data_IF_766629324588
#
_entry.id   IF_766629324588
#
_cell.length_a   1.000
_cell.length_b   1.000
_cell.length_c   1.000
_cell.angle_alpha   90.00
_cell.angle_beta   90.00
_cell.angle_gamma   90.00
#
_symmetry.space_group_name_H-M   'P 1'
#
loop_
_entity.id
_entity.type
_entity.pdbx_description
1 polymer ?
#
# COMPACT_ATOMS: atom_id res chain seq x y z
N UNK A 1 20.71 -7.66 -16.82
CA UNK A 1 19.73 -8.36 -16.92
C UNK A 1 18.56 -7.18 -17.03
N UNK A 2 18.15 -7.05 -17.76
CA UNK A 2 16.85 -6.22 -17.62
C UNK A 2 15.92 -6.94 -17.25
N UNK A 3 14.99 -5.74 -16.16
CA UNK A 3 13.80 -6.16 -15.50
C UNK A 3 12.60 -7.16 -16.06
N UNK A 4 12.36 -8.09 -15.74
CA UNK A 4 11.09 -8.07 -16.17
C UNK A 4 9.77 -7.64 -15.77
N UNK A 5 9.49 -7.32 -17.03
CA UNK A 5 8.06 -6.42 -17.36
C UNK A 5 7.05 -7.00 -16.06
N UNK A 6 6.16 -6.27 -14.57
CA UNK A 6 5.19 -6.95 -14.50
C UNK A 6 4.07 -7.34 -15.74
N UNK A 7 3.10 -7.84 -14.88
CA UNK A 7 2.05 -8.54 -15.96
C UNK A 7 0.96 -7.26 -16.37
N UNK A 8 0.82 -6.41 -15.57
CA UNK A 8 -0.02 -5.19 -15.72
C UNK A 8 0.62 -4.52 -16.73
N UNK A 9 2.06 -4.31 -17.14
CA UNK A 9 2.97 -4.16 -18.11
C UNK A 9 3.28 -4.74 -19.61
N UNK A 10 3.55 -5.73 -19.27
CA UNK A 10 4.13 -6.91 -19.67
C UNK A 10 3.11 -7.02 -21.20
N UNK A 11 1.63 -7.15 -21.41
CA UNK A 11 1.30 -6.88 -22.52
C UNK A 11 0.90 -5.79 -23.81
N UNK A 12 1.71 -4.41 -23.19
CA UNK A 12 1.61 -3.21 -23.82
C UNK A 12 3.28 -3.38 -24.71
N UNK A 13 4.17 -3.39 -23.48
CA UNK A 13 5.57 -3.73 -23.54
C UNK A 13 5.53 -4.82 -24.62
N UNK A 14 5.01 -5.86 -25.01
CA UNK A 14 5.17 -6.70 -25.80
C UNK A 14 4.36 -6.40 -27.29
N UNK A 15 3.58 -5.41 -27.17
CA UNK A 15 2.90 -4.66 -28.97
C UNK A 15 3.53 -3.30 -28.79
N UNK A 16 4.63 -3.36 -28.16
CA UNK A 16 5.78 -1.80 -28.78
C UNK A 16 6.41 -2.55 -29.80
N UNK A 17 7.49 -1.44 -30.69
CA UNK A 17 8.39 -1.63 -31.91
C UNK A 17 7.54 -2.88 -32.95
N UNK A 18 6.33 -2.21 -33.19
CA UNK A 18 5.57 -3.46 -34.24
C UNK A 18 5.32 -4.61 -33.82
N UNK A 19 5.13 -4.96 -32.38
CA UNK A 19 4.77 -6.19 -32.29
C UNK A 19 6.49 -7.07 -31.87
N UNK A 20 7.75 -6.04 -31.71
CA UNK A 20 9.16 -6.66 -31.45
C UNK A 20 9.28 -7.19 -30.09
N UNK A 21 8.49 -5.82 -29.56
CA UNK A 21 8.16 -5.92 -27.78
C UNK A 21 9.34 -4.33 -27.48
N UNK A 22 9.52 -4.51 -26.09
CA UNK A 22 10.32 -3.11 -25.75
C UNK A 22 10.69 -3.89 -24.21
N UNK A 23 11.70 -3.43 -23.63
CA UNK A 23 12.25 -3.65 -21.89
C UNK A 23 11.68 -2.49 -21.06
N UNK A 24 11.45 -3.33 -19.97
CA UNK A 24 10.58 -2.34 -19.03
C UNK A 24 11.09 -1.01 -18.96
N UNK A 25 12.40 -0.73 -19.10
CA UNK A 25 13.15 0.31 -18.64
C UNK A 25 12.91 1.58 -20.11
N UNK A 26 12.56 0.79 -21.12
CA UNK A 26 11.80 1.58 -22.13
C UNK A 26 11.14 2.54 -21.84
N UNK A 27 10.09 1.88 -20.76
CA UNK A 27 8.85 2.94 -20.56
C UNK A 27 9.45 4.09 -20.16
N UNK A 28 9.90 3.70 -18.90
CA UNK A 28 10.40 4.60 -18.01
C UNK A 28 11.44 5.85 -18.97
N UNK A 29 12.14 5.56 -20.11
CA UNK A 29 12.80 6.53 -20.84
C UNK A 29 12.23 7.16 -21.20
N UNK A 30 11.08 6.68 -22.01
CA UNK A 30 10.22 7.74 -22.54
C UNK A 30 8.78 8.29 -21.73
N UNK A 31 8.60 8.01 -20.90
CA UNK A 31 7.21 8.23 -20.18
C UNK A 31 7.49 8.28 -18.52
N UNK A 32 9.15 8.23 -18.42
CA UNK A 32 9.21 8.36 -17.08
C UNK A 32 9.26 10.40 -16.43
N UNK A 33 8.73 10.59 -15.32
CA UNK A 33 9.08 11.64 -14.69
C UNK A 33 9.47 11.92 -13.46
N UNK A 34 10.55 12.35 -13.28
CA UNK A 34 11.08 12.91 -12.09
C UNK A 34 10.38 13.50 -10.99
N UNK A 35 9.81 14.12 -11.44
CA UNK A 35 9.04 14.83 -10.50
C UNK A 35 7.73 13.99 -9.98
N UNK A 36 6.60 13.16 -10.86
CA UNK A 36 6.40 12.14 -10.25
C UNK A 36 6.70 11.10 -9.61
N UNK A 37 8.13 10.38 -10.06
CA UNK A 37 9.05 9.44 -9.28
C UNK A 37 9.49 9.71 -7.99
N UNK A 38 9.44 11.07 -7.55
CA UNK A 38 10.00 11.54 -6.42
C UNK A 38 8.44 12.39 -5.69
N UNK A 39 7.21 12.05 -6.21
CA UNK A 39 5.90 12.13 -6.06
C UNK A 39 5.69 10.80 -4.64
N UNK A 40 5.58 9.38 -6.13
CA UNK A 40 5.17 8.43 -5.75
C UNK A 40 6.35 7.55 -4.96
N UNK A 41 7.53 8.07 -4.85
CA UNK A 41 8.76 6.89 -3.97
C UNK A 41 8.30 7.56 -2.67
N UNK A 42 7.57 9.14 -2.38
CA UNK A 42 7.37 9.44 -0.73
C UNK A 42 5.92 8.38 -0.33
N UNK A 43 5.13 8.10 -1.41
CA UNK A 43 4.06 7.30 -1.24
C UNK A 43 4.03 6.30 -0.87
N UNK A 44 4.64 5.44 -2.23
CA UNK A 44 4.80 3.69 -1.65
C UNK A 44 5.78 3.23 -0.85
N UNK A 45 6.54 4.60 -0.12
CA UNK A 45 7.65 3.94 0.99
C UNK A 45 6.89 5.07 2.08
N UNK A 46 6.37 4.53 2.73
CA UNK A 46 5.34 5.34 3.86
C UNK A 46 6.32 5.21 4.83
N UNK A 47 5.96 6.57 5.68
CA UNK A 47 6.21 6.76 7.37
C UNK A 47 5.58 6.80 7.72
N UNK A 48 6.15 6.13 9.16
CA UNK A 48 5.42 5.52 10.35
C UNK A 48 6.02 6.16 11.49
N UNK A 49 5.05 6.32 12.49
CA UNK A 49 5.36 6.86 13.66
C UNK A 49 5.05 6.48 14.76
N UNK A 50 5.77 6.24 15.97
CA UNK A 50 4.97 5.64 17.20
C UNK A 50 4.47 6.50 17.76
N UNK A 51 3.26 6.66 18.21
CA UNK A 51 2.05 7.66 18.59
C UNK A 51 1.42 6.59 20.24
N UNK A 52 2.01 7.24 21.07
CA UNK A 52 2.10 6.47 22.11
C UNK A 52 1.98 4.98 22.29
N UNK A 53 1.17 4.21 22.54
CA UNK A 53 1.14 2.55 22.32
C UNK A 53 1.05 2.08 20.97
N UNK A 54 0.92 2.89 19.69
CA UNK A 54 0.11 2.73 18.46
C UNK A 54 1.74 3.12 17.61
N UNK A 55 1.44 2.21 16.62
CA UNK A 55 2.58 2.72 14.68
C UNK A 55 1.52 3.13 14.08
N UNK A 56 1.56 4.05 13.73
CA UNK A 56 0.63 5.05 13.06
C UNK A 56 1.58 4.97 11.42
N UNK A 57 0.65 5.24 10.44
CA UNK A 57 0.77 6.05 8.91
C UNK A 57 1.11 7.27 9.29
N UNK A 58 2.01 7.97 9.13
CA UNK A 58 2.54 9.61 8.92
C UNK A 58 1.11 10.23 8.40
N UNK A 59 0.87 11.29 8.90
CA UNK A 59 -0.97 11.88 8.63
C UNK A 59 -1.80 11.58 9.15
N UNK A 60 -1.86 10.80 9.88
CA UNK A 60 -2.78 10.35 11.45
C UNK A 60 -2.59 11.16 12.39
N UNK A 61 -3.75 11.89 13.16
CA UNK A 61 -3.55 12.92 13.75
C UNK A 61 -4.23 12.20 15.41
N UNK A 62 -3.82 12.79 16.29
CA UNK A 62 -4.08 12.53 17.76
C UNK A 62 -5.28 12.57 17.98
N UNK A 63 -6.22 13.94 17.74
CA UNK A 63 -7.52 13.51 17.91
C UNK A 63 -8.05 12.84 17.13
N UNK A 64 -8.35 12.20 16.10
CA UNK A 64 -8.36 10.94 15.70
C UNK A 64 -8.27 9.98 16.18
N UNK A 65 -7.17 9.45 16.95
CA UNK A 65 -7.15 8.51 18.00
C UNK A 65 -8.10 9.02 19.38
N UNK A 66 -8.24 10.00 19.83
CA UNK A 66 -9.02 9.79 21.18
C UNK A 66 -10.04 9.66 20.61
N UNK A 67 -10.73 10.00 19.62
CA UNK A 67 -12.02 10.05 18.95
C UNK A 67 -12.76 8.42 18.63
N UNK A 68 -11.35 7.72 18.37
CA UNK A 68 -11.88 6.12 18.08
C UNK A 68 -11.19 5.00 19.33
N UNK A 69 -10.84 5.64 20.41
CA UNK A 69 -10.56 5.00 21.55
C UNK A 69 -11.79 5.15 22.35
N UNK A 70 -12.18 6.19 22.33
CA UNK A 70 -13.97 6.12 23.26
C UNK A 70 -14.94 5.64 22.41
N UNK A 71 -14.95 5.89 21.11
CA UNK A 71 -15.87 4.56 20.63
C UNK A 71 -15.46 2.60 20.59
N UNK A 72 -14.53 2.52 20.70
CA UNK A 72 -13.90 0.63 20.30
C UNK A 72 -13.70 0.00 21.49
N UNK A 73 -14.37 0.82 22.72
CA UNK A 73 -14.07 0.10 24.34
C UNK A 73 -12.75 -0.12 24.40
N UNK A 74 -11.77 0.14 24.20
CA UNK A 74 -10.53 -0.33 24.46
C UNK A 74 -9.79 -1.47 23.50
N UNK A 75 -10.31 -1.78 22.18
CA UNK A 75 -9.76 -2.19 21.10
C UNK A 75 -8.73 -2.08 20.46
N UNK A 76 -7.13 -2.01 21.07
CA UNK A 76 -6.62 -1.54 20.64
C UNK A 76 -5.63 -2.08 19.56
N UNK A 77 -6.17 -3.15 19.03
CA UNK A 77 -6.09 -3.88 17.57
C UNK A 77 -6.90 -3.67 16.52
N UNK A 78 -8.75 -2.75 17.18
CA UNK A 78 -9.17 -2.55 15.70
C UNK A 78 -8.95 -0.94 16.03
N UNK A 79 -8.20 -0.37 16.75
CA UNK A 79 -7.94 0.83 16.80
C UNK A 79 -6.52 1.08 15.52
N UNK A 80 -5.44 0.32 16.48
CA UNK A 80 -4.67 0.30 15.07
C UNK A 80 -4.92 0.08 13.53
N UNK A 81 -5.48 -1.02 13.35
CA UNK A 81 -5.67 -1.62 12.37
C UNK A 81 -6.88 -0.32 11.38
N UNK A 82 -7.89 0.36 11.76
CA UNK A 82 -8.45 1.35 11.35
C UNK A 82 -7.65 2.44 11.38
N UNK A 83 -6.99 3.03 11.64
CA UNK A 83 -6.05 4.49 11.92
C UNK A 83 -5.05 3.85 10.85
N UNK A 84 -5.07 2.67 10.44
CA UNK A 84 -3.81 2.32 9.25
C UNK A 84 -4.32 1.81 8.12
N UNK A 85 -5.55 2.02 8.09
CA UNK A 85 -6.55 1.44 6.95
C UNK A 85 -6.58 2.23 5.64
N UNK A 86 -5.80 1.56 4.47
CA UNK A 86 -5.62 2.66 3.16
C UNK A 86 -6.25 1.91 1.98
N UNK A 87 -7.63 2.35 1.05
CA UNK A 87 -7.58 2.12 0.05
C UNK A 87 -6.52 2.20 -0.80
N UNK A 88 -5.96 1.46 -2.06
CA UNK A 88 -5.36 1.40 -3.01
C UNK A 88 -5.64 3.21 -3.95
N UNK A 89 -7.13 3.21 -4.18
CA UNK A 89 -7.15 4.14 -4.80
C UNK A 89 -7.24 5.45 -4.15
N UNK A 90 -7.02 5.31 -2.73
CA UNK A 90 -6.42 6.99 -2.25
C UNK A 90 -5.28 7.30 -2.49
N UNK A 91 -4.51 6.64 -3.44
CA UNK A 91 -3.03 6.62 -3.61
C UNK A 91 -3.11 7.67 -4.58
N UNK A 92 -4.01 7.38 -5.73
CA UNK A 92 -4.56 8.17 -6.99
C UNK A 92 -5.72 8.35 -7.30
N UNK A 93 -6.49 9.62 -6.78
CA UNK A 93 -7.66 9.85 -6.42
C UNK A 93 -8.29 10.59 -7.90
N UNK A 94 -7.50 10.20 -8.58
CA UNK A 94 -8.07 10.44 -10.44
C UNK A 94 -7.74 9.13 -11.20
N UNK A 95 -9.35 8.66 -10.86
CA UNK A 95 -9.09 7.79 -11.73
C UNK A 95 -8.46 7.77 -13.56
N UNK A 96 -7.46 7.34 -13.80
CA UNK A 96 -6.78 7.47 -15.36
C UNK A 96 -7.39 6.01 -15.95
N UNK A 97 -7.10 6.08 -16.97
CA UNK A 97 -7.53 5.13 -17.89
C UNK A 97 -6.53 3.95 -18.12
N UNK A 98 -6.31 4.04 -16.68
CA UNK A 98 -5.18 2.87 -16.62
C UNK A 98 -4.89 1.93 -15.35
N UNK A 99 -6.51 1.94 -14.87
CA UNK A 99 -6.50 1.53 -13.49
C UNK A 99 -7.25 0.00 -13.81
N UNK A 100 -6.86 -1.18 -13.76
CA UNK A 100 -7.41 -2.21 -13.96
C UNK A 100 -7.14 -3.04 -12.52
N UNK A 101 -8.16 -4.26 -12.18
CA UNK A 101 -8.05 -5.26 -11.12
C UNK A 101 -6.35 -6.26 -11.27
N UNK A 102 -6.02 -6.35 -12.54
CA UNK A 102 -4.44 -6.72 -12.54
C UNK A 102 -3.47 -5.76 -11.75
N UNK A 103 -4.09 -4.67 -12.03
CA UNK A 103 -2.74 -3.24 -11.76
C UNK A 103 -3.25 -3.42 -10.20
N UNK A 104 -4.10 -3.15 -9.67
CA UNK A 104 -4.71 -2.83 -8.21
C UNK A 104 -4.22 -4.36 -7.17
N UNK A 105 -4.52 -5.13 -8.18
CA UNK A 105 -4.15 -6.43 -7.24
C UNK A 105 -2.27 -6.78 -7.20
N UNK A 106 -1.81 -5.86 -8.20
CA UNK A 106 -0.08 -6.21 -8.15
C UNK A 106 0.59 -4.99 -7.40
N UNK A 107 -0.17 -4.05 -7.60
CA UNK A 107 -0.02 -2.41 -6.76
C UNK A 107 0.10 -3.24 -5.21
N UNK A 108 -1.19 -3.65 -4.66
CA UNK A 108 -1.69 -4.12 -3.82
C UNK A 108 -0.42 -5.16 -2.74
N UNK A 109 -0.26 -6.24 -3.32
CA UNK A 109 0.58 -7.32 -3.20
C UNK A 109 2.28 -6.46 -2.72
N UNK A 110 2.49 -5.49 -4.07
CA UNK A 110 4.00 -4.87 -3.62
C UNK A 110 4.26 -4.21 -2.57
N UNK A 111 2.63 -3.03 -2.20
CA UNK A 111 2.78 -2.02 -1.11
C UNK A 111 2.94 -3.14 -0.06
N UNK A 112 1.99 -4.74 0.44
CA UNK A 112 2.00 -5.03 1.31
C UNK A 112 3.72 -5.60 1.71
N UNK A 113 4.24 -5.98 1.26
CA UNK A 113 5.93 -6.98 0.93
C UNK A 113 6.59 -4.84 1.33
N UNK A 114 6.24 -3.52 0.95
CA UNK A 114 7.09 -2.43 1.18
C UNK A 114 6.58 -2.09 2.62
N UNK A 115 4.98 -2.49 3.31
CA UNK A 115 5.04 -1.96 4.66
C UNK A 115 5.58 -2.97 5.57
N UNK A 116 5.48 -4.36 5.24
CA UNK A 116 6.05 -5.51 6.17
C UNK A 116 7.97 -5.06 5.79
N UNK A 117 8.48 -5.19 5.09
CA UNK A 117 9.93 -4.58 5.28
C UNK A 117 9.96 -3.31 5.80
N UNK A 118 9.11 -2.25 5.92
CA UNK A 118 9.80 -1.12 6.08
C UNK A 118 9.24 -0.77 7.44
N UNK A 119 8.29 -1.26 8.43
CA UNK A 119 7.75 -1.61 9.65
C UNK A 119 8.69 -2.88 10.22
N UNK A 120 9.67 -3.93 9.57
CA UNK A 120 10.56 -4.68 10.34
C UNK A 120 11.76 -3.31 10.35
N UNK A 121 11.90 -3.01 9.77
CA UNK A 121 13.40 -2.28 9.00
C UNK A 121 12.95 -1.03 10.80
N UNK A 122 12.42 -0.44 10.80
CA UNK A 122 12.11 0.60 11.61
C UNK A 122 11.31 0.61 12.98
N UNK A 123 10.82 -0.39 13.32
CA UNK A 123 10.25 -1.04 14.44
C UNK A 123 10.51 -2.74 14.57
N UNK A 124 11.99 -2.92 14.55
CA UNK A 124 12.31 -4.61 15.01
C UNK A 124 11.78 -5.03 16.28
N UNK A 125 11.86 -4.14 17.60
CA UNK A 125 11.44 -4.86 18.31
C UNK A 125 9.93 -4.75 18.38
N UNK A 126 8.88 -4.33 17.99
CA UNK A 126 7.53 -4.11 17.60
C UNK A 126 7.16 -4.75 16.05
N UNK A 127 7.02 -6.27 15.84
CA UNK A 127 6.50 -6.68 15.34
C UNK A 127 4.81 -6.46 14.88
N UNK A 128 5.10 -5.67 13.37
CA UNK A 128 3.33 -5.77 12.68
C UNK A 128 2.92 -7.22 12.11
N UNK A 129 1.81 -7.19 11.74
CA UNK A 129 1.07 -7.81 11.26
C UNK A 129 0.67 -7.03 9.94
N UNK A 130 0.67 -6.69 8.49
CA UNK A 130 0.65 -6.83 7.54
C UNK A 130 -0.27 -7.21 6.84
N UNK A 131 -1.49 -6.85 6.09
CA UNK A 131 -2.90 -8.08 5.51
C UNK A 131 -3.17 -6.53 3.98
N UNK A 132 -3.29 -7.71 2.99
CA UNK A 132 -4.62 -6.97 2.01
C UNK A 132 -5.66 -7.72 2.46
N UNK A 133 -6.65 -6.64 2.35
CA UNK A 133 -8.14 -6.92 2.02
C UNK A 133 -8.39 -7.04 0.56
N UNK A 134 -9.04 -8.22 -0.04
CA UNK A 134 -9.51 -8.11 -1.39
C UNK A 134 -11.47 -8.03 -1.51
N UNK A 135 -11.93 -7.41 -2.22
CA UNK A 135 -13.51 -7.60 -2.46
C UNK A 135 -13.62 -8.79 -2.87
N UNK A 136 -15.57 -9.43 -2.15
CA UNK A 136 -15.56 -10.55 -3.13
C UNK A 136 -16.03 -10.08 -4.37
N UNK A 137 -16.26 -9.15 -4.97
CA UNK A 137 -16.46 -8.96 -6.62
C UNK A 137 -15.13 -8.04 -6.87
N UNK A 138 -13.78 -8.67 -7.29
CA UNK A 138 -13.04 -8.45 -7.98
C UNK A 138 -12.92 -6.85 -8.93
N UNK A 139 -14.11 -6.73 -9.55
CA UNK A 139 -14.31 -5.61 -10.31
C UNK A 139 -14.22 -4.27 -9.02
N UNK A 140 -14.63 -4.19 -7.73
CA UNK A 140 -14.95 -3.55 -6.82
C UNK A 140 -13.36 -2.99 -6.70
N UNK A 141 -12.94 -2.11 -7.69
CA UNK A 141 -11.34 -1.84 -7.33
C UNK A 141 -10.78 -0.94 -6.23
N UNK A 142 -11.85 0.02 -5.77
CA UNK A 142 -11.93 0.57 -4.74
C UNK A 142 -11.68 0.03 -3.67
N UNK A 143 -12.11 -1.49 -3.36
CA UNK A 143 -12.34 -2.55 -2.13
C UNK A 143 -10.85 -2.90 -1.98
N UNK A 144 -9.80 -2.88 -2.88
CA UNK A 144 -8.96 -3.31 -2.20
C UNK A 144 -7.94 -2.39 -1.04
N UNK A 145 -7.35 -2.61 -0.16
CA UNK A 145 -7.06 -2.54 0.97
C UNK A 145 -5.92 -2.60 1.56
N UNK A 146 -5.00 -2.03 2.34
CA UNK A 146 -3.91 -2.87 3.13
C UNK A 146 -4.39 -2.20 4.53
N UNK A 147 -3.93 -2.92 5.60
CA UNK A 147 -4.29 -2.89 6.87
C UNK A 147 -2.95 -3.10 7.49
N UNK A 148 -2.82 -2.61 9.15
CA UNK A 148 -1.94 -2.97 9.85
C UNK A 148 -1.87 -2.91 11.41
N UNK A 149 -1.36 -3.81 12.18
CA UNK A 149 -1.38 -3.82 13.40
C UNK A 149 -0.36 -4.23 14.34
N UNK A 150 0.24 -3.72 15.14
CA UNK A 150 1.33 -4.32 16.10
C UNK A 150 0.67 -6.22 16.56
N UNK A 151 1.78 -7.38 16.36
CA UNK A 151 1.15 -8.33 17.30
C UNK A 151 0.75 -8.80 17.94
N UNK A 152 1.57 -7.71 19.46
CA UNK A 152 1.47 -7.88 20.70
C UNK A 152 -0.39 -7.54 21.01
N UNK A 153 -1.30 -7.29 20.14
CA UNK A 153 -2.96 -7.01 20.23
C UNK A 153 -3.26 -8.21 19.99
N UNK A 154 -2.84 -8.93 19.12
CA UNK A 154 -3.41 -10.23 18.93
C UNK A 154 -3.12 -11.51 20.30
N UNK A 155 -2.39 -11.13 21.14
CA UNK A 155 -2.18 -11.95 22.47
C UNK A 155 -2.74 -11.46 23.58
N UNK A 156 -3.19 -10.02 23.13
CA UNK A 156 -4.45 -9.49 24.23
C UNK A 156 -5.71 -9.60 24.20
N UNK A 157 -6.37 -9.97 22.97
CA UNK A 157 -7.83 -10.56 22.39
C UNK A 157 -8.42 -11.43 23.35
N UNK A 158 -8.13 -11.67 24.74
CA UNK A 158 -9.11 -12.99 25.63
C UNK A 158 -10.15 -12.35 26.30
#
# INVERSE_FOLDING_TARGET
MPYSAPEPVASELSAWNNGNGAELEVLSQYEGSYRLSVSDSALLWPKFKLVGPYILREGASAERIAEWEDSLSGDSRGLEAVMNHIHLTDYFLHHDDGLSREVVAFLTRQLCEIHEAKLMWQFPDRPCRVISTTPDDPEELDNYQITFWQKKWEATGG
#
